data_IF_621173729512
#
_entry.id   IF_621173729512
#
_cell.length_a   1.000
_cell.length_b   1.000
_cell.length_c   1.000
_cell.angle_alpha   90.00
_cell.angle_beta   90.00
_cell.angle_gamma   90.00
#
_symmetry.space_group_name_H-M   'P 1'
#
loop_
_entity.id
_entity.type
_entity.pdbx_description
1 polymer ?
#
# COMPACT_ATOMS: atom_id res chain seq x y z
N UNK A 1 -5.83 0.36 -11.63
CA UNK A 1 -6.98 0.08 -10.47
C UNK A 1 -6.79 -1.25 -9.50
N UNK A 2 -7.09 -1.78 -8.59
CA UNK A 2 -7.04 -2.61 -7.93
C UNK A 2 -8.69 -3.24 -7.98
N UNK A 3 -9.20 -4.50 -7.85
CA UNK A 3 -9.95 -5.18 -8.36
C UNK A 3 -10.11 -6.24 -7.02
N UNK A 4 -10.98 -7.08 -6.33
CA UNK A 4 -11.16 -8.16 -6.04
C UNK A 4 -12.50 -8.62 -5.88
N UNK A 5 -12.73 -9.97 -5.93
CA UNK A 5 -13.65 -10.61 -6.16
C UNK A 5 -13.37 -12.44 -6.22
N UNK A 6 -14.13 -13.16 -6.49
CA UNK A 6 -13.88 -14.14 -7.01
C UNK A 6 -14.47 -14.86 -8.27
N UNK A 7 -15.45 -14.10 -8.91
CA UNK A 7 -15.69 -15.00 -9.93
C UNK A 7 -15.02 -14.44 -10.91
N UNK A 8 -14.42 -15.34 -12.01
CA UNK A 8 -13.75 -14.78 -13.52
C UNK A 8 -14.16 -13.74 -13.98
N UNK A 9 -15.99 -14.51 -14.62
CA UNK A 9 -16.31 -13.63 -15.49
C UNK A 9 -17.07 -12.21 -15.07
N UNK A 10 -17.69 -12.20 -13.79
CA UNK A 10 -17.33 -10.96 -13.42
C UNK A 10 -16.68 -9.96 -13.55
N UNK A 11 -14.89 -9.65 -12.92
CA UNK A 11 -14.18 -9.75 -12.68
C UNK A 11 -13.79 -9.16 -14.07
N UNK A 12 -13.56 -9.60 -15.11
CA UNK A 12 -13.17 -9.61 -16.11
C UNK A 12 -14.03 -8.15 -16.63
N UNK A 13 -15.49 -9.11 -16.83
CA UNK A 13 -16.56 -7.63 -17.26
C UNK A 13 -16.06 -6.61 -16.43
N UNK A 14 -16.08 -6.02 -15.00
CA UNK A 14 -16.06 -5.22 -14.19
C UNK A 14 -14.49 -4.46 -14.80
N UNK A 15 -13.85 -4.80 -14.75
CA UNK A 15 -12.60 -4.88 -15.75
C UNK A 15 -12.52 -3.74 -17.01
N UNK A 16 -13.38 -5.01 -17.80
CA UNK A 16 -13.73 -3.96 -19.24
C UNK A 16 -14.14 -2.94 -19.26
N UNK A 17 -15.53 -2.79 -17.90
CA UNK A 17 -16.23 -1.39 -17.95
C UNK A 17 -15.62 -0.33 -17.81
N UNK A 18 -14.33 -0.68 -16.41
CA UNK A 18 -14.04 0.55 -16.18
C UNK A 18 -12.45 0.96 -17.37
N UNK A 19 -12.34 0.13 -17.77
CA UNK A 19 -11.19 0.59 -18.95
C UNK A 19 -12.44 1.44 -20.45
N UNK A 20 -12.98 1.10 -20.42
CA UNK A 20 -14.13 1.74 -21.20
C UNK A 20 -14.70 3.43 -20.58
N UNK A 21 -14.53 3.13 -19.13
CA UNK A 21 -14.81 4.38 -18.57
C UNK A 21 -13.78 5.02 -18.77
N UNK A 22 -12.92 4.78 -17.80
CA UNK A 22 -11.20 5.21 -17.73
C UNK A 22 -10.15 5.81 -18.56
N UNK A 23 -9.96 5.42 -20.00
CA UNK A 23 -9.76 5.06 -20.78
C UNK A 23 -7.78 5.11 -20.40
N UNK A 24 -7.37 6.04 -20.74
CA UNK A 24 -5.65 6.15 -20.53
C UNK A 24 -5.30 6.44 -19.04
N UNK A 25 -6.27 6.96 -18.31
CA UNK A 25 -6.39 7.04 -17.21
C UNK A 25 -5.85 5.80 -16.50
N UNK A 26 -6.33 4.49 -16.66
CA UNK A 26 -5.77 3.20 -16.07
C UNK A 26 -4.56 2.98 -16.79
N UNK A 27 -3.15 2.46 -16.06
CA UNK A 27 -2.12 2.14 -16.13
C UNK A 27 -2.39 0.43 -16.19
N UNK A 28 -2.88 -0.12 -15.25
CA UNK A 28 -2.74 -1.83 -15.31
C UNK A 28 -3.88 -2.33 -14.74
N UNK A 29 -4.66 -3.32 -14.64
CA UNK A 29 -5.87 -3.67 -13.51
C UNK A 29 -4.72 -4.85 -12.68
N UNK A 30 -5.24 -4.81 -10.75
CA UNK A 30 -4.65 -5.34 -10.10
C UNK A 30 -5.39 -6.08 -9.30
N UNK A 31 -5.40 -7.11 -9.81
CA UNK A 31 -6.24 -8.52 -9.17
C UNK A 31 -5.68 -8.48 -7.27
N UNK A 32 -6.71 -8.38 -6.51
CA UNK A 32 -5.78 -8.50 -5.24
C UNK A 32 -6.17 -10.25 -4.58
N UNK A 33 -4.63 -10.88 -4.20
CA UNK A 33 -4.80 -12.23 -4.05
C UNK A 33 -4.62 -11.75 -2.36
N UNK A 34 -4.35 -10.51 -1.74
CA UNK A 34 -3.71 -10.21 -0.41
C UNK A 34 -4.78 -9.64 0.85
N UNK A 35 -5.38 -9.48 0.31
CA UNK A 35 -6.21 -9.06 1.73
C UNK A 35 -6.71 -9.91 2.81
N UNK A 36 -6.59 -10.04 4.13
CA UNK A 36 -6.81 -11.02 5.46
C UNK A 36 -8.08 -10.65 5.63
N UNK A 37 -8.21 -9.28 5.77
CA UNK A 37 -10.01 -8.94 6.04
C UNK A 37 -10.64 -9.79 6.24
N UNK A 38 -11.37 -10.25 7.38
CA UNK A 38 -12.58 -11.34 7.35
C UNK A 38 -13.83 -10.85 6.35
N UNK A 39 -14.30 -10.05 6.62
CA UNK A 39 -15.16 -9.27 5.60
C UNK A 39 -15.03 -9.62 3.93
N UNK A 40 -13.74 -9.76 3.58
CA UNK A 40 -13.34 -10.17 1.95
C UNK A 40 -13.08 -11.58 1.96
N UNK A 41 -12.01 -12.17 2.75
CA UNK A 41 -10.93 -13.51 2.55
C UNK A 41 -12.14 -14.42 3.14
N UNK A 42 -13.48 -14.19 3.94
CA UNK A 42 -14.56 -14.89 4.59
C UNK A 42 -15.88 -15.03 3.45
N UNK A 43 -15.61 -14.48 2.71
CA UNK A 43 -16.23 -14.72 1.04
C UNK A 43 -15.92 -15.51 -0.27
N UNK A 44 -14.62 -15.41 -0.04
CA UNK A 44 -13.82 -16.15 -1.32
C UNK A 44 -12.91 -15.50 -1.87
N UNK A 45 -12.65 -14.23 -1.66
CA UNK A 45 -12.39 -13.18 -2.31
C UNK A 45 -10.84 -12.43 -1.40
N UNK A 46 -9.84 -11.87 -2.52
CA UNK A 46 -8.87 -11.67 -1.48
C UNK A 46 -7.54 -12.88 -1.14
N UNK A 47 -7.35 -12.73 -0.19
CA UNK A 47 -6.11 -13.50 0.58
C UNK A 47 -6.58 -15.29 0.42
N UNK A 48 -8.07 -15.68 0.15
CA UNK A 48 -8.66 -16.95 0.02
C UNK A 48 -8.30 -17.55 -1.42
N UNK A 49 -8.61 -16.62 -2.33
CA UNK A 49 -7.82 -17.08 -3.48
C UNK A 49 -6.37 -17.89 -3.52
N UNK A 50 -5.35 -17.84 -2.63
CA UNK A 50 -4.35 -18.16 -2.50
C UNK A 50 -4.28 -19.41 -2.01
N UNK A 51 -5.49 -20.22 -1.34
CA UNK A 51 -6.03 -21.23 -1.21
C UNK A 51 -6.93 -22.13 -2.54
N UNK A 52 -6.86 -21.66 -3.94
CA UNK A 52 -7.56 -22.17 -5.05
C UNK A 52 -6.53 -21.33 -6.16
N UNK A 53 -5.42 -22.00 -6.36
CA UNK A 53 -4.72 -21.58 -7.41
C UNK A 53 -5.28 -22.09 -9.20
N UNK A 54 -6.10 -22.65 -9.25
CA UNK A 54 -6.73 -22.77 -10.36
C UNK A 54 -8.04 -22.15 -10.50
N UNK A 55 -8.33 -21.54 -8.94
CA UNK A 55 -9.37 -20.55 -9.51
C UNK A 55 -8.75 -19.33 -9.80
N UNK A 56 -7.25 -18.60 -9.14
CA UNK A 56 -6.96 -17.50 -9.70
C UNK A 56 -6.17 -17.45 -10.56
N UNK A 57 -6.14 -18.65 -11.34
CA UNK A 57 -5.77 -18.82 -12.68
C UNK A 57 -6.50 -18.16 -13.83
N UNK A 58 -7.98 -18.89 -13.60
CA UNK A 58 -8.88 -18.19 -14.61
C UNK A 58 -9.63 -17.04 -14.28
N UNK A 59 -9.37 -16.38 -13.05
CA UNK A 59 -9.27 -14.84 -12.89
C UNK A 59 -8.41 -14.14 -13.88
N UNK A 60 -7.20 -14.72 -13.67
CA UNK A 60 -6.26 -13.79 -14.25
C UNK A 60 -6.51 -13.78 -15.77
N UNK A 61 -6.77 -15.59 -16.40
CA UNK A 61 -7.26 -15.50 -17.82
C UNK A 61 -7.96 -14.84 -18.08
N UNK A 62 -9.37 -14.99 -17.18
CA UNK A 62 -10.51 -14.16 -17.99
C UNK A 62 -10.26 -12.53 -18.13
N UNK A 63 -9.47 -11.95 -17.42
CA UNK A 63 -9.15 -10.47 -17.22
C UNK A 63 -7.92 -10.62 -18.44
N UNK A 64 -7.32 -10.92 -18.25
CA UNK A 64 -5.98 -10.80 -19.28
C UNK A 64 -6.72 -10.73 -20.67
N UNK A 65 -7.44 -11.72 -21.14
CA UNK A 65 -8.32 -12.02 -22.34
C UNK A 65 -9.17 -10.93 -22.60
N UNK A 66 -9.63 -9.77 -21.69
CA UNK A 66 -10.90 -9.25 -21.58
C UNK A 66 -10.46 -8.00 -22.04
N UNK A 67 -9.16 -7.22 -21.20
CA UNK A 67 -8.97 -6.10 -21.19
C UNK A 67 -7.49 -6.24 -22.08
N UNK A 68 -7.47 -4.77 -22.65
CA UNK A 68 -5.84 -4.34 -23.69
C UNK A 68 -4.54 -3.45 -22.18
N UNK A 69 -5.01 -3.45 -21.32
CA UNK A 69 -4.55 -3.04 -20.22
C UNK A 69 -3.93 -4.25 -19.61
N UNK A 70 -2.81 -3.76 -19.07
CA UNK A 70 -1.79 -5.26 -18.14
C UNK A 70 -2.52 -6.00 -16.92
N UNK A 71 -2.33 -6.70 -16.87
CA UNK A 71 -3.17 -7.45 -15.44
C UNK A 71 -2.08 -7.75 -14.76
N UNK A 72 -2.01 -7.24 -13.26
CA UNK A 72 -1.21 -7.52 -12.51
C UNK A 72 -1.65 -8.21 -11.19
N UNK A 73 -1.18 -9.08 -10.56
CA UNK A 73 -1.20 -9.68 -9.14
C UNK A 73 -0.86 -9.29 -7.85
N UNK A 74 -1.39 -8.50 -6.77
CA UNK A 74 -1.19 -8.52 -5.72
C UNK A 74 -1.73 -9.32 -4.18
N UNK A 75 -0.34 -10.35 -4.00
CA UNK A 75 -0.44 -11.41 -2.94
C UNK A 75 0.59 -11.47 -1.71
N UNK A 76 0.17 -12.54 -1.13
CA UNK A 76 1.04 -12.76 0.09
C UNK A 76 1.89 -13.85 -0.04
N UNK A 77 2.41 -14.35 1.03
CA UNK A 77 3.47 -15.70 1.12
C UNK A 77 2.67 -16.77 0.93
N UNK A 78 1.56 -16.59 1.93
CA UNK A 78 1.08 -17.69 1.50
C UNK A 78 -0.89 -17.39 2.86
N UNK A 79 -1.90 -18.29 2.77
CA UNK A 79 -2.84 -18.04 3.32
C UNK A 79 -2.72 -18.66 5.09
N UNK A 80 -2.45 -19.65 4.82
CA UNK A 80 -2.03 -20.31 6.48
C UNK A 80 -0.75 -20.08 6.43
N UNK A 81 -0.65 -20.09 7.88
CA UNK A 81 1.07 -20.28 8.61
C UNK A 81 1.74 -20.96 8.32
N UNK A 82 2.55 -21.15 7.70
CA UNK A 82 3.26 -21.84 7.68
C UNK A 82 3.48 -22.99 6.21
N UNK A 83 2.24 -22.42 5.63
CA UNK A 83 2.25 -22.99 4.08
C UNK A 83 2.32 -21.74 3.08
N UNK A 84 3.39 -21.98 2.75
CA UNK A 84 4.09 -20.65 1.62
C UNK A 84 3.28 -21.65 -0.04
N UNK A 85 2.92 -20.78 -0.46
CA UNK A 85 1.74 -20.67 -1.93
C UNK A 85 2.97 -19.78 -2.72
N UNK A 86 3.37 -18.62 -2.60
CA UNK A 86 3.21 -17.36 -3.39
C UNK A 86 4.39 -17.51 -4.20
N UNK A 87 5.52 -18.56 -4.68
CA UNK A 87 6.37 -19.06 -5.34
C UNK A 87 5.37 -19.91 -6.96
N UNK A 88 4.33 -20.71 -6.32
CA UNK A 88 3.67 -21.86 -7.37
C UNK A 88 2.56 -20.73 -7.73
N UNK A 89 2.15 -20.34 -7.07
CA UNK A 89 1.21 -19.56 -7.36
C UNK A 89 1.25 -18.26 -8.53
N UNK A 90 2.61 -17.41 -7.74
CA UNK A 90 3.16 -16.80 -9.08
C UNK A 90 3.31 -17.29 -10.48
N UNK A 91 3.83 -18.20 -10.46
CA UNK A 91 4.19 -19.23 -11.92
C UNK A 91 3.07 -19.08 -12.21
N UNK A 92 2.02 -19.77 -11.58
CA UNK A 92 0.15 -20.27 -12.18
C UNK A 92 0.00 -18.68 -12.74
N UNK A 93 -0.11 -17.82 -11.83
CA UNK A 93 -0.81 -16.54 -12.69
C UNK A 93 0.47 -16.18 -14.06
N UNK A 94 1.47 -16.07 -13.93
CA UNK A 94 2.05 -15.73 -15.27
C UNK A 94 1.80 -16.06 -16.36
N UNK A 95 1.43 -17.65 -16.74
CA UNK A 95 0.99 -18.62 -16.85
C UNK A 95 -0.06 -18.34 -17.59
N UNK A 96 -0.91 -17.61 -16.87
CA UNK A 96 -2.52 -17.19 -17.07
C UNK A 96 -2.38 -15.71 -17.56
N UNK A 97 -1.61 -14.98 -17.68
CA UNK A 97 -1.26 -13.57 -18.59
C UNK A 97 -0.93 -12.53 -17.43
N UNK A 98 -0.71 -12.89 -16.47
CA UNK A 98 -0.30 -11.81 -15.37
C UNK A 98 0.63 -11.06 -16.04
N UNK A 99 1.11 -9.60 -16.39
CA UNK A 99 2.40 -8.90 -16.35
C UNK A 99 2.84 -8.39 -15.44
N UNK A 100 2.96 -8.77 -14.14
CA UNK A 100 3.99 -8.43 -12.99
C UNK A 100 3.10 -8.67 -11.82
N UNK A 101 3.78 -9.65 -10.56
CA UNK A 101 3.14 -9.56 -9.22
C UNK A 101 4.17 -9.12 -8.08
N UNK A 102 3.12 -8.35 -7.23
CA UNK A 102 3.67 -7.70 -5.92
C UNK A 102 3.33 -9.00 -4.75
N UNK A 103 4.36 -8.79 -3.95
CA UNK A 103 4.70 -10.12 -3.08
C UNK A 103 4.71 -9.45 -1.36
N UNK A 104 4.03 -9.58 -0.38
CA UNK A 104 4.16 -9.34 0.85
C UNK A 104 4.49 -10.85 1.06
N UNK A 105 5.74 -10.47 1.56
CA UNK A 105 6.33 -11.26 2.67
C UNK A 105 6.27 -12.00 3.83
N UNK A 106 4.77 -11.90 4.19
CA UNK A 106 3.46 -12.58 5.39
C UNK A 106 2.68 -13.38 5.03
N UNK A 107 2.05 -14.05 5.26
CA UNK A 107 1.11 -15.04 5.47
C UNK A 107 -0.18 -14.28 5.66
N UNK A 108 -1.32 -14.47 5.40
CA UNK A 108 -2.73 -13.94 5.69
C UNK A 108 -3.14 -13.85 7.13
N UNK A 109 -2.83 -15.23 7.59
CA UNK A 109 -2.63 -15.10 9.39
C UNK A 109 -2.20 -14.39 9.63
N UNK A 110 -1.20 -14.15 9.79
CA UNK A 110 -0.48 -12.76 10.06
C UNK A 110 -0.37 -11.44 10.25
N UNK A 111 -1.24 -11.33 9.24
CA UNK A 111 -1.63 -9.98 9.19
C UNK A 111 -0.24 -8.99 8.75
N UNK A 112 -0.02 -8.38 10.16
CA UNK A 112 1.24 -7.49 10.37
C UNK A 112 2.01 -7.69 11.65
N UNK A 113 2.09 -9.03 12.04
CA UNK A 113 2.36 -9.70 13.05
C UNK A 113 4.12 -9.98 12.86
N UNK A 114 4.95 -10.18 13.16
CA UNK A 114 5.93 -11.00 13.53
C UNK A 114 6.92 -10.11 11.72
N UNK A 115 7.70 -10.78 11.41
CA UNK A 115 8.74 -9.88 9.90
C UNK A 115 8.18 -10.13 8.79
N UNK A 116 8.70 -9.41 7.27
CA UNK A 116 8.14 -10.28 6.34
C UNK A 116 9.58 -10.59 6.09
N UNK A 117 9.23 -11.97 5.63
CA UNK A 117 10.00 -13.15 5.03
C UNK A 117 10.56 -12.71 3.67
N UNK A 118 11.88 -11.93 2.96
CA UNK A 118 12.12 -11.63 2.00
C UNK A 118 12.45 -13.12 1.48
N UNK A 119 12.98 -13.64 1.80
CA UNK A 119 13.29 -15.25 0.97
C UNK A 119 12.14 -16.11 0.46
N UNK A 120 10.86 -15.66 0.90
CA UNK A 120 9.92 -15.86 -0.02
C UNK A 120 9.25 -14.74 -1.64
N UNK A 121 9.91 -13.43 -1.35
CA UNK A 121 10.06 -12.84 -2.77
C UNK A 121 11.65 -12.98 -3.51
N UNK A 122 12.28 -13.47 -3.06
CA UNK A 122 13.57 -13.79 -3.82
C UNK A 122 12.97 -15.26 -4.69
N UNK A 123 12.38 -16.21 -3.52
CA UNK A 123 11.93 -17.28 -4.44
C UNK A 123 10.61 -17.00 -5.03
N UNK A 124 10.10 -16.51 -5.20
CA UNK A 124 9.38 -15.80 -6.58
C UNK A 124 9.55 -15.14 -7.22
N UNK A 125 10.76 -14.43 -7.13
CA UNK A 125 11.18 -14.20 -8.15
C UNK A 125 12.49 -14.77 -9.18
N UNK A 126 12.73 -16.10 -8.40
CA UNK A 126 13.28 -17.07 -9.14
C UNK A 126 12.38 -17.96 -9.85
N UNK A 127 11.28 -18.13 -9.56
CA UNK A 127 9.85 -18.44 -9.78
C UNK A 127 9.41 -18.14 -11.44
N UNK A 128 9.51 -16.82 -11.91
CA UNK A 128 8.99 -16.06 -12.51
C UNK A 128 9.69 -15.59 -13.71
N UNK A 129 9.55 -15.30 -14.37
CA UNK A 129 10.24 -14.28 -15.54
C UNK A 129 9.66 -12.58 -15.93
N UNK A 130 8.54 -12.22 -15.21
CA UNK A 130 7.70 -11.06 -15.27
C UNK A 130 8.25 -10.08 -14.05
N UNK A 131 7.84 -9.27 -14.18
CA UNK A 131 8.41 -8.13 -12.92
C UNK A 131 7.51 -8.79 -11.93
N UNK A 132 8.77 -8.49 -10.53
CA UNK A 132 8.38 -8.82 -9.21
C UNK A 132 8.20 -7.45 -8.42
N UNK A 133 7.51 -7.23 -7.62
CA UNK A 133 7.30 -6.11 -6.49
C UNK A 133 7.39 -6.77 -5.62
N UNK A 134 8.43 -6.35 -4.70
CA UNK A 134 9.00 -6.35 -3.27
C UNK A 134 8.07 -5.59 -1.87
N UNK A 135 7.06 -6.35 -1.53
CA UNK A 135 6.43 -6.03 -0.20
C UNK A 135 6.31 -6.16 1.10
N UNK A 136 6.70 -5.67 2.10
CA UNK A 136 6.94 -5.65 3.58
C UNK A 136 8.65 -5.10 4.35
N UNK A 137 7.85 -4.43 5.49
CA UNK A 137 9.23 -3.68 5.73
C UNK A 137 10.19 -2.64 5.61
N UNK A 138 9.51 -2.40 4.20
CA UNK A 138 10.82 -1.51 3.80
C UNK A 138 10.54 0.33 4.38
N UNK A 139 10.98 0.70 5.33
CA UNK A 139 11.04 1.80 6.25
C UNK A 139 12.03 2.64 5.93
N UNK A 140 13.03 2.61 5.51
CA UNK A 140 14.10 3.55 4.93
C UNK A 140 14.76 3.07 3.81
N UNK A 141 15.19 4.18 3.35
CA UNK A 141 16.51 3.98 2.23
C UNK A 141 17.07 2.53 2.00
N UNK A 142 17.61 2.52 3.38
CA UNK A 142 18.82 1.35 3.26
C UNK A 142 17.87 0.31 3.29
N UNK A 143 16.97 0.06 4.05
CA UNK A 143 15.82 -1.75 3.65
C UNK A 143 15.12 -1.27 2.30
N UNK A 144 14.95 -0.64 1.84
CA UNK A 144 14.82 -0.41 0.48
C UNK A 144 16.10 -0.80 -0.78
N UNK A 145 17.18 -0.47 -0.32
CA UNK A 145 18.29 -1.23 -1.11
C UNK A 145 18.72 -2.90 -0.59
N UNK A 146 18.38 -2.88 0.89
CA UNK A 146 18.65 -4.45 1.29
C UNK A 146 17.48 -5.30 0.83
N UNK A 147 16.09 -4.98 0.66
CA UNK A 147 15.26 -6.25 -0.22
C UNK A 147 15.47 -5.88 -2.07
N UNK A 148 16.17 -4.77 -2.35
CA UNK A 148 16.80 -5.39 -3.87
C UNK A 148 17.57 -6.37 -3.57
N UNK A 149 18.55 -6.05 -3.12
CA UNK A 149 19.74 -6.49 -3.07
C UNK A 149 19.49 -8.13 -2.98
N UNK A 150 18.89 -8.34 -1.81
CA UNK A 150 18.62 -9.72 -0.93
C UNK A 150 17.40 -10.59 -1.76
N UNK A 151 16.65 -9.78 -2.54
CA UNK A 151 15.71 -10.42 -3.04
C UNK A 151 15.74 -10.67 -4.46
N UNK A 152 16.72 -9.74 -5.33
CA UNK A 152 16.87 -9.49 -6.82
C UNK A 152 15.14 -8.95 -7.17
N UNK A 153 14.10 -8.48 -6.55
CA UNK A 153 12.84 -7.97 -7.25
C UNK A 153 13.11 -6.66 -8.10
N UNK A 154 12.08 -6.32 -9.22
CA UNK A 154 12.68 -5.29 -10.26
C UNK A 154 12.10 -3.88 -9.34
N UNK A 155 11.18 -4.13 -8.30
CA UNK A 155 9.91 -2.77 -7.86
C UNK A 155 9.95 -2.94 -6.62
N UNK A 156 9.49 -1.82 -5.52
CA UNK A 156 9.03 -1.51 -4.31
C UNK A 156 7.94 -1.42 -3.99
N UNK A 157 7.68 -1.87 -3.20
CA UNK A 157 6.01 -1.24 -2.53
C UNK A 157 5.76 -0.95 -1.28
N UNK A 158 6.21 0.53 -1.06
CA UNK A 158 6.29 0.87 0.75
C UNK A 158 4.53 0.77 0.97
N UNK A 159 4.25 0.23 2.01
CA UNK A 159 3.12 0.10 3.17
C UNK A 159 2.69 1.54 3.87
N UNK A 160 2.77 0.52 5.37
CA UNK A 160 2.87 1.32 6.65
C UNK A 160 3.57 2.32 6.75
N UNK A 161 5.42 2.42 6.08
CA UNK A 161 6.22 3.24 6.11
C UNK A 161 5.45 4.73 5.56
N UNK A 162 4.40 4.89 4.58
CA UNK A 162 4.05 5.82 3.64
C UNK A 162 2.98 6.53 4.68
N UNK A 163 2.56 6.16 5.62
CA UNK A 163 1.47 6.67 6.58
C UNK A 163 1.82 7.84 7.28
N UNK A 164 1.44 9.12 6.93
CA UNK A 164 1.55 10.21 7.65
C UNK A 164 3.53 10.80 7.19
N UNK A 165 3.73 9.80 6.48
CA UNK A 165 4.90 10.51 5.66
C UNK A 165 5.35 9.82 4.06
N UNK A 166 4.27 10.95 3.45
CA UNK A 166 4.75 10.70 1.74
C UNK A 166 6.17 11.24 1.37
N UNK A 167 7.33 11.66 2.14
CA UNK A 167 8.18 11.87 1.90
C UNK A 167 9.62 10.86 2.07
N UNK A 168 8.66 9.42 2.68
CA UNK A 168 9.32 8.33 1.74
C UNK A 168 9.89 7.72 0.91
N UNK A 169 8.91 7.94 -0.09
CA UNK A 169 9.28 8.23 -1.20
C UNK A 169 10.50 8.84 -2.10
N UNK A 170 10.77 9.81 -1.81
CA UNK A 170 11.91 10.51 -2.12
C UNK A 170 13.30 10.05 -1.33
N UNK A 171 13.59 9.91 -0.02
CA UNK A 171 14.08 9.60 0.97
C UNK A 171 14.76 8.31 0.38
N UNK A 172 14.08 7.56 0.02
CA UNK A 172 14.02 5.91 -0.40
C UNK A 172 14.69 6.35 -1.67
N UNK A 173 14.19 7.34 -3.06
CA UNK A 173 15.01 7.58 -4.38
C UNK A 173 16.14 8.03 -3.97
N UNK A 174 16.39 9.14 -3.62
CA UNK A 174 17.89 9.65 -3.26
C UNK A 174 19.07 8.36 -2.99
N UNK A 175 18.34 7.74 -1.71
CA UNK A 175 19.06 6.65 -0.94
C UNK A 175 19.91 5.64 -2.04
N UNK A 176 18.85 5.18 -3.19
CA UNK A 176 19.56 3.92 -4.02
C UNK A 176 20.12 5.17 -4.27
N UNK A 177 19.92 6.08 -5.76
CA UNK A 177 20.35 6.98 -6.02
C UNK A 177 22.10 7.31 -5.51
N UNK A 178 22.19 7.77 -4.56
CA UNK A 178 23.49 8.69 -3.97
C UNK A 178 24.03 7.58 -3.06
N UNK A 179 23.26 7.16 -2.15
CA UNK A 179 23.88 6.08 -0.83
C UNK A 179 23.43 6.92 0.54
N UNK A 180 22.45 8.43 -0.30
CA UNK A 180 22.65 8.92 1.12
C UNK A 180 20.87 9.57 1.21
N UNK A 181 20.17 9.28 2.47
CA UNK A 181 18.94 9.93 2.51
C UNK A 181 18.57 11.19 2.38
N UNK A 182 17.66 11.81 1.94
CA UNK A 182 17.23 12.97 2.13
C UNK A 182 16.95 13.46 3.31
N UNK A 183 17.06 14.29 3.86
CA UNK A 183 16.99 15.14 5.20
C UNK A 183 15.05 15.00 5.47
N UNK A 184 15.11 15.00 6.89
CA UNK A 184 13.56 14.52 7.04
C UNK A 184 13.14 15.84 6.91
N UNK A 185 11.52 15.72 7.06
CA UNK A 185 11.08 17.12 6.54
C UNK A 185 10.72 17.55 8.10
N UNK A 186 10.72 18.87 8.06
CA UNK A 186 10.39 20.15 9.61
C UNK A 186 9.19 19.82 9.68
N UNK A 187 9.03 20.22 10.77
CA UNK A 187 7.44 20.21 11.94
C UNK A 187 6.60 20.77 10.67
N UNK A 188 6.96 22.29 9.93
CA UNK A 188 6.50 23.08 9.50
C UNK A 188 5.89 22.35 8.21
N UNK A 189 7.04 21.81 7.45
CA UNK A 189 6.68 20.97 6.17
C UNK A 189 5.55 20.05 6.55
N UNK A 190 5.61 19.03 7.25
CA UNK A 190 4.82 18.02 7.68
C UNK A 190 3.43 18.77 7.95
N UNK A 191 3.16 19.85 8.68
CA UNK A 191 1.71 20.13 8.94
C UNK A 191 1.00 21.16 7.62
N UNK A 192 2.21 21.78 7.20
CA UNK A 192 1.49 22.17 5.78
C UNK A 192 1.36 21.07 4.84
N UNK A 193 1.66 19.77 4.15
CA UNK A 193 1.38 18.69 4.11
C UNK A 193 0.19 18.49 4.20
N UNK A 194 -0.21 17.97 5.63
CA UNK A 194 -0.81 17.70 6.33
C UNK A 194 -2.61 18.78 6.11
N UNK A 195 -2.50 19.92 6.10
CA UNK A 195 -3.21 20.72 5.74
C UNK A 195 -3.51 20.89 4.30
N UNK A 196 -2.39 20.65 3.80
CA UNK A 196 -3.12 20.20 1.91
C UNK A 196 -3.47 19.45 1.98
N UNK A 197 -3.53 17.75 1.99
CA UNK A 197 -3.96 16.91 2.52
C UNK A 197 -5.86 17.38 3.19
N UNK A 198 -5.84 17.61 3.95
CA UNK A 198 -7.15 17.63 4.91
C UNK A 198 -7.63 18.86 3.58
N UNK A 199 -7.42 19.67 2.99
CA UNK A 199 -7.91 20.45 1.80
C UNK A 199 -8.75 19.97 0.72
N UNK A 200 -7.73 18.62 0.30
CA UNK A 200 -8.70 18.45 -1.08
C UNK A 200 -8.88 17.12 -0.68
N UNK A 201 -9.35 16.47 0.13
CA UNK A 201 -10.26 16.17 1.37
C UNK A 201 -11.51 17.08 1.36
N UNK A 202 -11.38 18.10 1.91
CA UNK A 202 -12.67 18.69 1.59
C UNK A 202 -13.18 19.32 0.40
N UNK A 203 -12.43 19.78 0.02
CA UNK A 203 -12.99 20.12 -1.63
C UNK A 203 -13.70 18.56 -2.55
N UNK A 204 -12.92 17.61 -2.19
CA UNK A 204 -13.80 16.73 -2.87
C UNK A 204 -15.12 15.67 -1.77
N UNK A 205 -15.38 15.91 -0.76
CA UNK A 205 -16.28 15.52 0.07
C UNK A 205 -17.14 16.70 1.04
N UNK A 206 -17.16 17.36 0.34
CA UNK A 206 -17.85 18.98 0.84
C UNK A 206 -18.05 18.68 2.28
N UNK A 207 -16.30 19.37 2.65
CA UNK A 207 -16.21 19.45 3.74
C UNK A 207 -16.25 18.33 4.97
N UNK A 208 -17.17 17.56 4.53
CA UNK A 208 -17.20 16.28 6.19
C UNK A 208 -16.29 15.33 5.42
N UNK A 209 -15.01 15.74 6.35
CA UNK A 209 -13.84 14.92 6.30
C UNK A 209 -13.20 14.50 7.46
N UNK A 210 -13.92 13.55 7.74
CA UNK A 210 -14.29 12.26 9.13
C UNK A 210 -12.93 11.38 8.81
N UNK A 211 -12.49 11.18 7.24
CA UNK A 211 -11.50 9.85 7.16
C UNK A 211 -10.09 10.96 7.41
N UNK A 212 -9.96 12.47 7.53
CA UNK A 212 -8.59 12.72 8.03
C UNK A 212 -8.48 12.36 9.01
N UNK A 213 -9.22 11.92 10.68
CA UNK A 213 -9.05 11.43 11.48
C UNK A 213 -7.86 10.68 11.83
N UNK A 214 -7.76 9.53 10.61
CA UNK A 214 -6.36 8.68 10.70
C UNK A 214 -5.11 9.32 10.30
N UNK A 215 -5.34 10.51 9.00
CA UNK A 215 -3.99 10.82 8.48
C UNK A 215 -3.62 11.55 9.73
N UNK A 216 -4.49 12.76 10.55
CA UNK A 216 -3.99 13.46 11.18
C UNK A 216 -3.38 12.53 12.26
N UNK A 217 -3.91 11.82 12.87
CA UNK A 217 -3.18 11.21 14.10
C UNK A 217 -1.62 10.33 13.15
N UNK A 218 -1.02 10.38 12.30
CA UNK A 218 -0.36 9.65 11.66
C UNK A 218 0.97 10.57 11.32
N UNK A 219 0.15 11.93 10.60
CA UNK A 219 1.37 13.04 10.33
C UNK A 219 1.81 14.11 11.30
N UNK A 220 0.83 13.88 13.15
CA UNK A 220 1.56 14.40 14.40
C UNK A 220 2.24 13.42 15.08
N UNK A 221 2.35 12.22 14.71
CA UNK A 221 3.58 10.92 15.28
C UNK A 221 4.65 11.12 15.80
N UNK A 222 4.88 11.62 17.18
CA UNK A 222 6.53 11.97 17.04
C UNK A 222 6.54 13.41 17.57
N UNK A 223 5.20 13.89 17.34
CA UNK A 223 5.31 15.33 17.63
C UNK A 223 4.86 16.09 18.98
N UNK A 224 5.23 17.08 19.80
CA UNK A 224 4.96 17.15 21.15
C UNK A 224 3.30 17.58 21.33
N UNK A 225 2.41 17.37 22.13
CA UNK A 225 0.82 18.03 21.75
C UNK A 225 0.46 16.62 21.27
N UNK A 226 0.66 16.08 20.57
CA UNK A 226 0.04 14.86 19.37
C UNK A 226 -0.45 13.61 20.38
N UNK A 227 -0.59 13.64 21.75
CA UNK A 227 -1.41 13.15 22.74
C UNK A 227 -2.32 13.81 23.01
N UNK A 228 -2.62 15.38 23.36
CA UNK A 228 -3.57 15.68 23.44
C UNK A 228 -4.11 16.41 22.57
N UNK A 229 -4.14 16.43 21.19
CA UNK A 229 -4.90 16.67 19.84
C UNK A 229 -5.75 15.03 19.95
N UNK A 230 -5.37 13.95 20.28
CA UNK A 230 -6.08 13.05 19.68
C UNK A 230 -7.65 12.70 20.23
N UNK A 231 -8.18 13.91 21.28
CA UNK A 231 -9.46 14.37 21.28
C UNK A 231 -10.29 14.55 20.46
N UNK A 232 -9.32 15.68 20.53
CA UNK A 232 -9.66 17.04 19.32
C UNK A 232 -10.17 16.28 17.81
N UNK A 233 -9.39 15.57 17.57
CA UNK A 233 -9.38 14.55 16.16
C UNK A 233 -10.24 13.88 16.22
N UNK A 234 -10.56 13.09 17.10
CA UNK A 234 -11.97 11.88 16.72
C UNK A 234 -12.64 13.14 16.90
N UNK A 235 -13.32 13.96 17.33
CA UNK A 235 -14.50 15.30 16.89
C UNK A 235 -14.11 15.86 15.96
N UNK A 236 -13.09 16.06 15.17
CA UNK A 236 -12.95 16.64 13.90
C UNK A 236 -14.13 16.77 13.01
N UNK A 237 -14.53 17.12 12.17
CA UNK A 237 -15.33 16.87 10.47
C UNK A 237 -15.33 17.46 9.68
N UNK A 238 -14.55 19.18 9.66
CA UNK A 238 -14.36 19.70 8.46
C UNK A 238 -12.83 20.59 8.72
N UNK A 239 -12.57 20.68 7.72
CA UNK A 239 -11.10 21.55 7.43
C UNK A 239 -10.65 22.42 8.02
N UNK A 240 -11.58 22.93 8.60
CA UNK A 240 -11.42 24.16 10.05
C UNK A 240 -11.09 22.92 11.63
N UNK A 241 -11.99 22.24 11.47
CA UNK A 241 -11.61 21.88 12.77
C UNK A 241 -9.79 21.25 12.90
N UNK A 242 -9.50 20.18 11.69
CA UNK A 242 -8.27 19.77 11.84
C UNK A 242 -7.20 20.95 11.40
N UNK A 243 -7.19 22.28 10.63
CA UNK A 243 -6.35 23.58 10.78
C UNK A 243 -6.42 24.06 11.86
N UNK A 244 -7.52 24.28 12.77
CA UNK A 244 -6.80 24.06 14.21
C UNK A 244 -5.89 23.49 14.67
N UNK A 245 -6.22 22.09 15.12
CA UNK A 245 -5.72 20.99 15.72
C UNK A 245 -4.13 20.99 15.11
N UNK A 246 -3.91 21.36 13.71
CA UNK A 246 -2.30 21.69 13.85
C UNK A 246 -1.63 22.58 13.87
N UNK A 247 -2.40 24.01 14.05
CA UNK A 247 -1.97 25.27 14.37
C UNK A 247 -1.51 24.94 15.61
N UNK A 248 -2.61 24.34 16.43
CA UNK A 248 -2.19 23.96 17.86
C UNK A 248 -0.55 23.43 18.36
N UNK A 249 -0.93 22.67 17.49
CA UNK A 249 0.58 21.55 17.68
C UNK A 249 2.07 22.51 17.22
N UNK A 250 1.29 22.93 16.26
CA UNK A 250 2.44 23.52 15.51
C UNK A 250 2.81 24.95 17.03
N UNK A 251 2.44 25.74 17.55
CA UNK A 251 2.50 26.56 18.68
C UNK A 251 3.21 25.58 19.21
N UNK A 252 2.57 24.87 19.89
CA UNK A 252 3.28 23.75 20.57
C UNK A 252 4.77 23.17 20.13
N UNK A 253 5.42 22.99 19.39
CA UNK A 253 6.29 22.77 19.00
C UNK A 253 7.33 23.91 19.06
N UNK A 254 6.97 25.00 18.49
CA UNK A 254 7.91 26.36 18.42
C UNK A 254 8.11 26.92 20.29
N UNK A 255 7.24 26.69 20.89
CA UNK A 255 7.55 27.18 22.36
C UNK A 255 8.11 26.21 23.18
N UNK A 256 8.85 25.09 22.48
CA UNK A 256 9.43 24.14 22.95
C UNK A 256 10.66 24.25 22.26
N UNK A 257 11.06 24.26 21.47
CA UNK A 257 12.55 24.55 20.73
C UNK A 257 13.08 26.26 21.28
N UNK A 258 12.58 27.00 21.43
CA UNK A 258 13.15 28.62 22.45
C UNK A 258 13.52 28.27 24.29
N UNK A 259 12.90 26.63 24.11
CA UNK A 259 13.50 26.00 25.83
C UNK A 259 14.01 25.59 25.96
N UNK A 260 15.07 25.07 24.88
CA UNK A 260 15.96 23.85 24.70
C UNK A 260 17.04 24.68 24.12
#
# INVERSE_FOLDING_TARGET
VQIFGHEPETMAQEAYELEQMLGHAVFSFDVNMGCPARKIAGKGDGAALMRDPMLASRIVEAMANKVEHPVTVKMRRGFVYGEETAPELAHIVQESGASAVAIHGRYAQQFYQGDACWETIRRVKDAVKIPVIGNGDITSGERARAMLTETGCDALMIGRAAEGNPWIFSEIKSYLETGVAAPAPSTDERIEVALRHARMLSERFDDHIVKMRKHAMWYLKGMRGATAARRAINDAVTFNDFATIFHDVAVLQKSGEEQA
#
